data_IF_519195785027
#
_entry.id   IF_519195785027
#
_cell.length_a   1.000
_cell.length_b   1.000
_cell.length_c   1.000
_cell.angle_alpha   90.00
_cell.angle_beta   90.00
_cell.angle_gamma   90.00
#
_symmetry.space_group_name_H-M   'P 1'
#
loop_
_entity.id
_entity.type
_entity.pdbx_description
1 polymer ?
#
# COMPACT_ATOMS: atom_id res chain seq x y z
N UNK A 1 -3.54 -20.59 -2.01
CA UNK A 1 -3.25 -19.10 -2.04
C UNK A 1 -4.32 -18.44 -0.91
N UNK A 2 -4.10 -17.85 0.13
CA UNK A 2 -4.21 -17.31 1.27
C UNK A 2 -4.70 -15.53 1.19
N UNK A 3 -5.65 -15.14 1.42
CA UNK A 3 -5.84 -13.83 1.39
C UNK A 3 -6.21 -12.70 2.69
N UNK A 4 -5.19 -12.30 3.33
CA UNK A 4 -5.53 -11.79 4.56
C UNK A 4 -5.67 -10.14 4.58
N UNK A 5 -6.87 -9.99 3.99
CA UNK A 5 -7.45 -8.31 4.36
C UNK A 5 -7.42 -7.52 5.66
N UNK A 6 -6.68 -6.48 5.85
CA UNK A 6 -6.95 -6.27 6.86
C UNK A 6 -7.85 -4.86 7.30
N UNK A 7 -8.63 -4.43 8.49
CA UNK A 7 -9.76 -4.19 8.51
C UNK A 7 -9.68 -2.47 7.48
N UNK A 8 -10.61 -1.59 6.93
CA UNK A 8 -10.85 -0.72 5.90
C UNK A 8 -10.60 0.26 6.86
N UNK A 9 -9.89 1.28 6.10
CA UNK A 9 -9.25 2.16 7.25
C UNK A 9 -10.73 3.04 7.37
N UNK A 10 -10.92 4.12 8.21
CA UNK A 10 -11.88 5.23 8.38
C UNK A 10 -11.89 6.00 6.91
N UNK A 11 -13.23 6.56 6.69
CA UNK A 11 -13.17 7.99 5.99
C UNK A 11 -12.25 8.81 6.34
N UNK A 12 -12.09 8.90 7.31
CA UNK A 12 -11.47 10.33 8.04
C UNK A 12 -9.83 10.25 7.62
N UNK A 13 -9.32 8.64 8.38
CA UNK A 13 -8.32 8.33 7.47
C UNK A 13 -7.59 8.25 6.19
N UNK A 14 -8.46 8.21 5.39
CA UNK A 14 -8.28 8.23 3.51
C UNK A 14 -8.02 9.49 3.54
N UNK A 15 -9.23 10.39 3.96
CA UNK A 15 -9.23 12.06 3.87
C UNK A 15 -8.08 12.43 4.21
N UNK A 16 -7.42 12.24 5.46
CA UNK A 16 -6.14 12.82 5.94
C UNK A 16 -5.03 12.39 5.19
N UNK A 17 -5.14 11.11 4.44
CA UNK A 17 -3.87 10.49 3.72
C UNK A 17 -3.94 10.92 2.03
N UNK A 18 -5.39 10.93 2.05
CA UNK A 18 -5.56 11.91 0.38
C UNK A 18 -5.16 13.19 0.85
N UNK A 19 -4.72 14.05 1.20
CA UNK A 19 -4.83 15.60 1.60
C UNK A 19 -2.93 15.70 1.80
N UNK A 20 -2.26 14.78 2.18
CA UNK A 20 -0.71 14.69 2.10
C UNK A 20 -0.13 14.19 0.57
N UNK A 21 -1.26 13.55 -0.21
CA UNK A 21 -0.57 13.58 -1.62
C UNK A 21 -0.70 14.78 -2.51
N UNK A 22 0.36 15.31 -3.35
CA UNK A 22 0.57 15.63 -4.38
C UNK A 22 0.02 15.66 -5.67
N UNK A 23 -0.74 14.21 -5.89
CA UNK A 23 -1.36 13.76 -6.86
C UNK A 23 -2.20 12.43 -6.84
N UNK A 24 -2.73 12.17 -7.88
CA UNK A 24 -3.84 11.67 -7.92
C UNK A 24 -3.74 10.09 -7.39
N UNK A 25 -4.33 9.18 -6.78
CA UNK A 25 -4.13 7.74 -7.11
C UNK A 25 -5.59 6.81 -8.14
N UNK A 26 -4.99 6.01 -8.47
CA UNK A 26 -5.76 5.50 -9.01
C UNK A 26 -7.14 5.01 -8.28
N UNK A 27 -8.25 4.91 -9.45
CA UNK A 27 -9.72 4.74 -9.09
C UNK A 27 -9.48 2.90 -8.18
N UNK A 28 -8.74 2.35 -8.78
CA UNK A 28 -9.23 1.08 -8.36
C UNK A 28 -8.40 0.62 -7.14
N UNK A 29 -7.34 1.68 -6.80
CA UNK A 29 -6.47 1.84 -5.46
C UNK A 29 -7.66 2.35 -4.55
N UNK A 30 -8.35 3.65 -4.83
CA UNK A 30 -9.34 3.96 -4.19
C UNK A 30 -10.49 3.06 -3.66
N UNK A 31 -11.14 2.37 -4.90
CA UNK A 31 -11.90 1.22 -4.35
C UNK A 31 -11.12 0.36 -3.06
N UNK A 32 -10.00 -0.44 -3.39
CA UNK A 32 -9.63 -1.14 -2.71
C UNK A 32 -9.18 -0.56 -1.14
N UNK A 33 -9.06 1.01 -1.08
CA UNK A 33 -9.27 0.96 0.37
C UNK A 33 -10.10 0.87 0.93
N UNK A 34 -11.58 1.47 0.77
CA UNK A 34 -12.91 1.22 0.58
C UNK A 34 -13.51 -0.17 1.38
N UNK A 35 -12.47 -1.65 1.35
CA UNK A 35 -12.45 -2.58 1.37
C UNK A 35 -11.07 -3.26 2.93
N UNK A 36 -10.27 -2.38 2.32
CA UNK A 36 -9.01 -3.46 2.83
C UNK A 36 -8.38 -2.31 3.36
N UNK A 37 -7.25 -1.62 4.46
CA UNK A 37 -6.25 -0.94 4.30
C UNK A 37 -5.04 -1.62 4.29
N UNK A 38 -4.57 -2.32 3.30
CA UNK A 38 -3.95 -3.00 2.92
C UNK A 38 -3.97 -4.66 3.10
N UNK A 39 -3.30 -5.61 2.67
CA UNK A 39 -3.27 -6.94 2.82
C UNK A 39 -2.18 -7.86 2.50
N UNK A 40 -2.28 -8.98 3.04
CA UNK A 40 -0.97 -10.15 2.88
C UNK A 40 -1.72 -11.10 2.08
N UNK A 41 -0.88 -11.47 0.96
CA UNK A 41 -1.49 -12.39 -0.13
C UNK A 41 -0.29 -13.27 -0.23
N UNK A 42 -0.30 -14.63 0.08
CA UNK A 42 0.20 -15.98 0.69
C UNK A 42 0.04 -17.05 -0.25
N UNK A 43 1.12 -17.58 -1.09
CA UNK A 43 1.16 -19.00 -1.74
C UNK A 43 1.92 -19.94 -0.96
N UNK A 44 2.63 -20.86 -1.69
CA UNK A 44 3.81 -21.40 -1.15
C UNK A 44 4.67 -21.11 -1.72
N UNK A 45 4.71 -20.15 -2.86
CA UNK A 45 6.34 -20.21 -3.69
C UNK A 45 6.28 -18.25 -3.58
N UNK A 46 4.95 -17.73 -3.31
CA UNK A 46 4.67 -16.16 -3.28
C UNK A 46 4.78 -15.42 -2.19
N UNK A 47 5.12 -14.19 -1.54
CA UNK A 47 4.31 -13.45 -0.68
C UNK A 47 4.16 -12.11 -1.36
N UNK A 48 3.24 -11.26 -0.75
CA UNK A 48 3.01 -10.23 -1.14
C UNK A 48 2.37 -8.94 0.26
N UNK A 49 2.82 -8.30 0.47
CA UNK A 49 2.38 -7.69 1.50
C UNK A 49 2.33 -6.02 0.48
N UNK A 50 0.55 -5.86 0.90
CA UNK A 50 -0.13 -4.65 0.86
C UNK A 50 0.28 -3.91 2.08
N UNK A 51 0.47 -2.07 1.96
CA UNK A 51 0.96 -1.81 3.53
C UNK A 51 -0.45 -0.92 3.45
N UNK A 52 -0.71 -0.71 5.26
CA UNK A 52 -1.76 -0.06 5.18
C UNK A 52 -1.35 1.78 5.43
N UNK A 53 -2.39 2.30 4.99
CA UNK A 53 -2.46 3.88 4.60
C UNK A 53 -1.24 4.71 5.77
N UNK A 54 -1.30 4.46 7.16
CA UNK A 54 -0.33 4.83 8.24
C UNK A 54 0.91 4.45 7.42
N UNK A 55 1.51 3.36 7.06
CA UNK A 55 2.77 3.53 6.87
C UNK A 55 3.64 3.85 5.55
N UNK A 56 2.65 3.91 4.53
CA UNK A 56 2.95 4.07 3.69
C UNK A 56 3.68 5.46 2.80
N UNK A 57 3.33 6.03 4.04
CA UNK A 57 4.59 8.21 4.09
C UNK A 57 5.69 7.78 4.65
N UNK A 58 5.59 6.87 5.55
CA UNK A 58 7.19 6.59 6.65
C UNK A 58 7.81 5.77 5.27
N UNK A 59 7.48 4.44 4.88
CA UNK A 59 8.17 4.04 4.08
C UNK A 59 8.85 4.81 2.67
N UNK A 60 7.78 5.77 2.04
CA UNK A 60 8.47 6.52 0.62
C UNK A 60 9.38 7.20 1.34
N UNK A 61 9.34 8.04 2.27
CA UNK A 61 10.20 8.69 2.85
C UNK A 61 11.88 7.38 3.18
N UNK A 62 11.22 6.81 3.68
CA UNK A 62 12.66 5.52 4.13
C UNK A 62 13.43 5.00 3.03
N UNK A 63 12.41 4.99 1.81
CA UNK A 63 12.91 4.34 0.43
C UNK A 63 13.47 5.51 -0.64
N UNK A 64 14.25 6.70 -0.04
CA UNK A 64 14.14 7.94 -1.15
C UNK A 64 13.22 7.88 -2.06
N UNK A 65 12.12 7.60 -2.27
CA UNK A 65 11.46 7.54 -3.41
C UNK A 65 10.89 8.67 -4.35
N UNK A 66 11.36 9.55 -3.52
CA UNK A 66 11.21 11.11 -4.14
C UNK A 66 12.17 11.20 -5.30
N UNK A 67 13.36 10.41 -5.26
CA UNK A 67 14.65 10.84 -6.10
C UNK A 67 14.50 9.56 -7.63
N UNK A 68 13.19 8.77 -7.10
CA UNK A 68 13.44 7.75 -8.30
C UNK A 68 12.05 7.58 -8.93
N UNK A 69 10.88 8.34 -8.58
CA UNK A 69 9.70 8.86 -9.14
C UNK A 69 9.33 9.81 -8.26
N UNK A 70 8.53 11.09 -8.71
CA UNK A 70 7.83 12.40 -8.21
C UNK A 70 6.21 11.53 -7.85
N UNK A 71 5.83 10.84 -8.71
CA UNK A 71 4.17 10.44 -8.60
C UNK A 71 3.95 9.06 -8.16
N UNK A 72 5.05 8.21 -7.22
CA UNK A 72 4.29 6.43 -7.54
C UNK A 72 4.82 6.33 -6.09
N UNK A 73 3.67 6.11 -5.36
CA UNK A 73 3.30 5.31 -4.37
C UNK A 73 3.53 3.87 -4.03
N UNK A 74 4.77 3.02 -3.81
CA UNK A 74 4.87 2.26 -4.34
C UNK A 74 4.33 0.92 -3.34
N UNK A 75 3.39 0.37 -3.55
CA UNK A 75 2.82 -1.10 -3.44
C UNK A 75 4.12 -2.17 -3.79
N UNK A 76 4.97 -2.65 -1.90
CA UNK A 76 5.66 -3.74 -2.55
C UNK A 76 5.17 -4.28 -2.34
N UNK A 77 5.72 -5.57 -3.73
CA UNK A 77 5.01 -6.71 -3.49
C UNK A 77 6.87 -7.33 -3.41
N UNK A 78 6.64 -8.21 -1.93
CA UNK A 78 7.81 -8.78 -1.17
C UNK A 78 7.47 -10.10 -2.13
N UNK A 79 8.34 -10.80 -2.81
CA UNK A 79 8.18 -12.16 -3.17
C UNK A 79 9.66 -12.47 -2.39
N UNK A 80 9.84 -13.47 -1.18
CA UNK A 80 10.20 -14.56 -0.87
C UNK A 80 10.88 -15.48 -1.38
N UNK A 81 11.87 -15.18 -2.57
CA UNK A 81 12.81 -16.31 -2.82
C UNK A 81 13.38 -17.24 -1.74
N UNK A 82 12.40 -18.60 -1.07
CA UNK A 82 13.36 -18.98 -0.56
C UNK A 82 14.94 -19.39 -1.23
N UNK A 83 16.11 -19.10 -0.76
CA UNK A 83 17.25 -19.86 -0.71
C UNK A 83 16.90 -21.84 -0.10
#
# INVERSE_FOLDING_TARGET
MSINKKLAPSKDDIKVFLNKLDFTLPIGYLEFLKVSNGAEIANEEDYVLLWPLTDLFDLNLAYDMSSFASSLVLVFITSTEQE
#
